data_IF_366227399569
#
_entry.id   IF_366227399569
#
_cell.length_a   1.000
_cell.length_b   1.000
_cell.length_c   1.000
_cell.angle_alpha   90.00
_cell.angle_beta   90.00
_cell.angle_gamma   90.00
#
_symmetry.space_group_name_H-M   'P 1'
#
loop_
_entity.id
_entity.type
_entity.pdbx_description
1 polymer ?
#
# COMPACT_ATOMS: atom_id res chain seq x y z
N UNK A 1 17.53 -12.00 7.64
CA UNK A 1 17.44 -12.29 6.08
C UNK A 1 18.17 -12.91 5.65
N UNK A 2 19.54 -13.36 5.81
CA UNK A 2 20.12 -15.22 5.16
C UNK A 2 19.29 -15.87 5.11
N UNK A 3 18.82 -16.74 6.12
CA UNK A 3 17.79 -17.69 5.89
C UNK A 3 17.08 -17.93 4.19
N UNK A 4 16.53 -16.34 4.04
CA UNK A 4 15.46 -16.13 3.27
C UNK A 4 16.14 -16.23 2.00
N UNK A 5 17.48 -15.54 1.66
CA UNK A 5 18.19 -15.93 0.69
C UNK A 5 19.30 -17.56 0.13
N UNK A 6 18.66 -17.80 1.26
CA UNK A 6 19.49 -19.61 0.74
C UNK A 6 17.94 -20.10 0.39
N UNK A 7 16.82 -19.86 0.73
CA UNK A 7 15.60 -20.38 -0.30
C UNK A 7 15.83 -19.79 -1.49
N UNK A 8 15.51 -18.85 -1.67
CA UNK A 8 15.62 -17.74 -3.12
C UNK A 8 16.60 -18.70 -3.81
N UNK A 9 18.03 -18.37 -3.62
CA UNK A 9 19.21 -19.02 -3.98
C UNK A 9 19.95 -20.33 -3.56
N UNK A 10 19.28 -21.45 -3.63
CA UNK A 10 20.79 -22.50 -2.84
C UNK A 10 21.91 -22.37 -3.47
N UNK A 11 23.27 -22.08 -2.61
CA UNK A 11 24.13 -22.03 -3.17
C UNK A 11 24.67 -23.59 -3.44
N UNK A 12 23.62 -24.26 -2.42
CA UNK A 12 24.65 -25.91 -2.81
C UNK A 12 23.11 -26.54 -3.61
N UNK A 13 24.04 -27.29 -4.67
CA UNK A 13 23.38 -28.39 -5.62
C UNK A 13 22.66 -29.48 -5.44
N UNK A 14 22.49 -29.61 -3.21
CA UNK A 14 21.62 -30.57 -2.95
C UNK A 14 20.26 -29.73 -3.44
N UNK A 15 19.28 -31.24 -3.91
CA UNK A 15 17.30 -30.04 -3.28
C UNK A 15 17.31 -30.43 -2.36
N UNK A 16 16.62 -29.65 -1.48
CA UNK A 16 15.67 -29.05 -0.26
C UNK A 16 15.09 -30.16 0.03
N UNK A 17 14.47 -30.73 -0.60
CA UNK A 17 12.94 -31.45 -0.11
C UNK A 17 13.80 -32.51 0.47
N UNK A 18 14.95 -33.24 0.20
CA UNK A 18 16.00 -34.21 0.81
C UNK A 18 15.82 -33.79 2.26
N UNK A 19 15.90 -32.57 3.06
CA UNK A 19 16.34 -32.38 4.30
C UNK A 19 14.59 -31.95 4.97
N UNK A 20 14.28 -30.88 4.24
CA UNK A 20 12.43 -30.96 4.70
C UNK A 20 12.04 -32.06 4.91
N UNK A 21 12.05 -32.51 3.67
CA UNK A 21 10.84 -33.38 3.74
C UNK A 21 9.46 -33.15 3.38
N UNK A 22 9.11 -31.45 3.02
CA UNK A 22 8.64 -30.91 2.41
C UNK A 22 8.09 -30.64 0.84
N UNK A 23 7.37 -30.56 -0.35
CA UNK A 23 7.29 -30.82 -1.36
C UNK A 23 8.57 -31.23 -2.18
N UNK A 24 8.14 -32.75 -2.47
CA UNK A 24 9.15 -33.57 -2.77
C UNK A 24 9.08 -34.08 -4.55
N UNK A 25 9.89 -33.23 -4.73
CA UNK A 25 10.34 -33.34 -6.72
C UNK A 25 10.07 -34.89 -6.92
N UNK A 26 10.25 -36.15 -6.15
CA UNK A 26 10.00 -37.43 -6.66
C UNK A 26 9.53 -37.83 -5.58
N UNK A 27 8.47 -38.94 -5.88
CA UNK A 27 7.53 -39.89 -5.04
C UNK A 27 7.63 -41.05 -5.61
N UNK A 28 7.52 -41.84 -4.65
CA UNK A 28 7.33 -43.61 -4.99
C UNK A 28 5.50 -43.46 -5.23
N UNK A 29 5.15 -44.19 -6.38
CA UNK A 29 3.69 -44.30 -6.49
C UNK A 29 3.87 -45.94 -6.51
N UNK A 30 2.87 -46.46 -6.10
CA UNK A 30 2.36 -47.52 -5.95
C UNK A 30 1.33 -48.02 -6.74
N UNK A 31 1.70 -49.28 -7.53
CA UNK A 31 0.79 -49.79 -9.26
C UNK A 31 0.36 -51.00 -8.34
N UNK A 32 -0.89 -51.49 -8.50
CA UNK A 32 -1.63 -53.00 -8.55
C UNK A 32 -1.27 -53.39 -9.71
N UNK A 33 -0.82 -54.53 -10.22
CA UNK A 33 -0.70 -55.44 -11.49
C UNK A 33 -1.36 -56.71 -11.13
N UNK A 34 -2.46 -56.97 -11.96
CA UNK A 34 -2.85 -58.19 -11.57
C UNK A 34 -1.87 -59.51 -12.74
N UNK A 35 -1.39 -60.32 -12.08
CA UNK A 35 -0.50 -61.66 -12.94
C UNK A 35 -1.35 -63.09 -12.05
N UNK A 36 -1.50 -63.57 -12.81
CA UNK A 36 -2.04 -64.80 -12.87
C UNK A 36 -3.61 -65.21 -11.52
N UNK A 37 -4.07 -63.96 -11.38
CA UNK A 37 -5.19 -64.17 -10.31
C UNK A 37 -4.48 -63.54 -8.79
N UNK A 38 -3.39 -63.26 -8.89
CA UNK A 38 -2.64 -62.85 -7.93
C UNK A 38 -2.51 -61.23 -8.25
N UNK A 39 -2.38 -60.30 -6.99
CA UNK A 39 -2.69 -58.63 -6.93
C UNK A 39 -0.93 -58.28 -6.41
N UNK A 40 -0.03 -58.29 -7.58
CA UNK A 40 1.13 -57.80 -7.23
C UNK A 40 1.41 -55.99 -7.45
N UNK A 41 2.02 -55.99 -6.04
CA UNK A 41 2.02 -54.30 -5.75
C UNK A 41 3.44 -53.99 -6.57
N UNK A 42 3.72 -53.13 -7.40
CA UNK A 42 5.09 -52.71 -8.05
C UNK A 42 5.17 -51.36 -7.73
N UNK A 43 6.58 -50.84 -6.57
CA UNK A 43 6.48 -49.67 -6.93
C UNK A 43 7.70 -48.94 -8.00
N UNK A 44 7.03 -47.59 -8.64
CA UNK A 44 7.66 -46.76 -8.95
C UNK A 44 8.37 -45.03 -8.60
N UNK A 45 9.08 -45.17 -9.38
CA UNK A 45 9.55 -43.63 -8.96
C UNK A 45 8.79 -42.60 -9.95
N UNK A 46 8.00 -41.81 -9.69
CA UNK A 46 7.28 -40.54 -10.14
C UNK A 46 7.74 -38.66 -10.40
N UNK A 47 8.12 -38.12 -11.03
CA UNK A 47 8.46 -37.08 -11.24
C UNK A 47 7.21 -36.15 -11.08
N UNK A 48 7.38 -35.29 -9.78
CA UNK A 48 5.99 -34.67 -9.60
C UNK A 48 6.48 -32.92 -10.29
N UNK A 49 5.96 -32.97 -11.67
CA UNK A 49 6.71 -32.20 -12.00
C UNK A 49 5.73 -30.41 -11.79
N UNK A 50 4.74 -30.53 -11.16
CA UNK A 50 3.91 -29.41 -11.08
C UNK A 50 4.33 -29.08 -9.65
N UNK A 51 5.07 -29.46 -8.75
CA UNK A 51 5.66 -29.06 -8.04
C UNK A 51 6.41 -28.08 -7.76
N UNK A 52 7.78 -28.54 -8.87
CA UNK A 52 8.69 -27.46 -9.54
C UNK A 52 8.21 -26.74 -9.76
N UNK A 53 6.77 -26.27 -10.60
CA UNK A 53 6.42 -25.01 -10.79
C UNK A 53 6.26 -23.90 -10.27
N UNK A 54 5.27 -24.56 -8.71
CA UNK A 54 4.77 -24.10 -7.73
C UNK A 54 5.94 -24.11 -7.01
N UNK A 55 6.74 -24.57 -6.73
CA UNK A 55 7.89 -23.38 -6.38
C UNK A 55 8.69 -22.30 -6.92
N UNK A 56 8.62 -22.16 -8.09
CA UNK A 56 9.37 -21.47 -8.80
C UNK A 56 8.37 -19.95 -8.55
N UNK A 57 6.82 -20.63 -9.16
CA UNK A 57 6.23 -19.32 -9.29
C UNK A 57 5.96 -18.97 -7.88
N UNK A 58 5.84 -19.38 -6.33
CA UNK A 58 6.33 -18.99 -5.29
C UNK A 58 7.09 -18.01 -4.88
N UNK A 59 8.26 -18.17 -5.09
CA UNK A 59 9.90 -17.38 -5.15
C UNK A 59 9.51 -15.84 -5.68
N UNK A 60 8.58 -16.05 -7.40
CA UNK A 60 8.30 -14.85 -7.98
C UNK A 60 7.24 -14.03 -7.59
N UNK A 61 6.72 -14.72 -6.85
CA UNK A 61 5.33 -13.82 -6.19
C UNK A 61 5.79 -13.74 -4.97
N UNK A 62 6.26 -14.46 -4.02
CA UNK A 62 7.17 -14.00 -2.79
C UNK A 62 8.24 -12.03 -3.23
N UNK A 63 9.11 -12.03 -4.00
CA UNK A 63 9.78 -10.93 -4.73
C UNK A 63 8.55 -10.07 -4.70
N UNK A 64 7.91 -9.92 -5.89
CA UNK A 64 6.90 -9.44 -6.40
C UNK A 64 5.65 -8.76 -5.21
N UNK A 65 5.65 -9.50 -3.89
CA UNK A 65 4.34 -8.70 -3.15
C UNK A 65 5.98 -8.32 -1.54
N UNK A 66 6.40 -8.57 -1.84
CA UNK A 66 7.79 -8.20 -1.18
C UNK A 66 8.34 -6.21 -1.56
N UNK A 67 8.17 -6.53 -3.01
CA UNK A 67 8.69 -5.20 -3.49
C UNK A 67 7.21 -4.28 -3.44
N UNK A 68 6.09 -4.78 -3.79
CA UNK A 68 4.84 -4.29 -3.64
C UNK A 68 4.46 -3.70 -1.62
N UNK A 69 4.88 -4.77 -0.71
CA UNK A 69 4.96 -4.23 0.39
C UNK A 69 5.53 -2.86 0.96
N UNK A 70 7.00 -2.91 -0.14
CA UNK A 70 7.66 -1.84 0.44
C UNK A 70 7.05 -0.39 -0.42
N UNK A 71 6.95 -0.79 -1.58
CA UNK A 71 5.93 0.46 -2.07
C UNK A 71 5.16 1.17 -1.39
N UNK A 72 4.25 0.33 -0.90
CA UNK A 72 3.04 0.66 0.08
C UNK A 72 3.05 1.12 1.42
N UNK A 73 4.45 0.32 2.09
CA UNK A 73 4.44 0.77 2.95
C UNK A 73 5.18 2.49 2.95
N UNK A 74 6.17 2.62 1.80
CA UNK A 74 7.08 4.02 2.08
C UNK A 74 5.52 4.65 1.34
N UNK A 75 4.64 4.77 0.75
CA UNK A 75 3.57 5.97 0.02
C UNK A 75 2.82 6.31 1.43
N UNK A 76 2.19 5.12 2.07
CA UNK A 76 1.81 5.22 3.49
C UNK A 76 2.56 6.23 4.29
N UNK A 77 4.10 5.94 4.36
CA UNK A 77 5.05 6.81 5.63
C UNK A 77 4.88 8.30 5.04
N UNK A 78 4.87 8.19 3.60
CA UNK A 78 5.13 9.64 2.72
C UNK A 78 3.63 10.37 3.21
N UNK A 79 2.50 10.05 3.28
CA UNK A 79 0.98 10.62 3.24
C UNK A 79 0.70 10.47 5.48
N UNK A 80 1.53 10.39 6.17
CA UNK A 80 1.32 10.30 7.13
C UNK A 80 2.57 11.09 7.79
N UNK A 81 3.81 11.46 7.26
CA UNK A 81 4.52 12.68 6.89
C UNK A 81 3.94 14.22 6.85
N UNK A 82 3.19 13.81 5.57
CA UNK A 82 2.82 15.03 4.69
C UNK A 82 1.44 15.11 5.96
N UNK A 83 0.67 14.79 6.27
CA UNK A 83 -0.32 14.70 7.12
C UNK A 83 -0.01 14.91 8.81
N UNK A 84 0.99 14.89 9.17
CA UNK A 84 1.58 14.94 10.10
C UNK A 84 2.22 16.76 10.44
N UNK A 85 2.72 17.29 9.14
CA UNK A 85 3.15 18.58 9.11
C UNK A 85 2.25 19.35 8.81
N UNK A 86 1.95 19.85 10.40
CA UNK A 86 0.94 21.09 10.16
C UNK A 86 1.42 22.33 9.03
N UNK A 87 2.70 22.51 8.72
CA UNK A 87 3.05 23.85 8.37
C UNK A 87 2.22 23.18 6.84
N UNK A 88 3.10 22.09 6.40
CA UNK A 88 2.66 21.59 4.81
C UNK A 88 0.80 21.77 4.71
N UNK A 89 0.17 21.88 6.11
CA UNK A 89 -1.29 21.72 5.67
C UNK A 89 -1.95 23.25 5.46
N UNK A 90 -0.92 24.10 6.45
CA UNK A 90 -1.42 25.76 6.04
C UNK A 90 -0.61 26.26 4.82
N UNK A 91 0.09 25.54 4.39
CA UNK A 91 0.74 26.54 3.07
C UNK A 91 -0.06 25.16 1.88
N UNK A 92 -0.19 24.35 1.72
CA UNK A 92 -1.40 23.56 0.44
C UNK A 92 -2.68 24.69 1.11
N UNK A 93 -3.48 25.07 2.40
CA UNK A 93 -5.11 25.52 1.97
C UNK A 93 -4.61 27.18 1.77
N UNK A 94 -3.58 27.78 1.80
CA UNK A 94 -3.14 28.58 1.69
C UNK A 94 -3.25 29.24 0.41
N UNK A 95 -2.24 28.31 -0.07
CA UNK A 95 -2.06 28.42 -1.68
C UNK A 95 -3.23 28.13 -2.77
N UNK A 96 -4.12 27.05 -2.22
CA UNK A 96 -5.73 26.70 -2.76
C UNK A 96 -6.56 28.40 -2.56
N UNK A 97 -6.47 28.79 -1.38
CA UNK A 97 -7.29 29.69 -1.27
C UNK A 97 -6.70 31.43 -1.60
N UNK A 98 -5.60 31.76 -2.27
CA UNK A 98 -4.52 32.40 -3.12
C UNK A 98 -5.12 32.32 -4.53
N UNK A 99 -5.10 31.20 -4.99
CA UNK A 99 -5.44 30.59 -6.18
C UNK A 99 -6.97 31.37 -6.68
N UNK A 100 -8.39 31.16 -5.45
CA UNK A 100 -9.52 30.71 -6.02
C UNK A 100 -9.86 32.20 -5.75
N UNK A 101 -9.13 33.35 -5.69
CA UNK A 101 -9.66 34.82 -5.65
C UNK A 101 -10.35 35.58 -4.57
N UNK A 102 -10.16 34.71 -3.28
CA UNK A 102 -10.97 35.26 -2.18
C UNK A 102 -9.42 36.78 -2.11
N UNK A 103 -9.96 37.71 -1.35
CA UNK A 103 -8.98 38.84 -1.09
C UNK A 103 -8.48 38.24 -0.03
N UNK A 104 -7.60 37.51 0.34
CA UNK A 104 -6.50 37.13 1.44
C UNK A 104 -5.09 37.85 0.94
N UNK A 105 -4.84 38.38 2.03
CA UNK A 105 -3.12 39.20 2.04
C UNK A 105 -2.90 38.12 3.28
N UNK A 106 -1.52 37.29 2.20
CA UNK A 106 -0.88 35.90 3.21
C UNK A 106 -0.01 36.69 3.68
N UNK A 107 0.14 38.15 3.99
CA UNK A 107 0.95 39.29 4.79
C UNK A 107 0.82 39.47 6.02
N UNK A 108 -0.73 39.65 6.17
CA UNK A 108 -1.60 39.81 7.45
C UNK A 108 -1.08 38.81 8.36
N UNK A 109 -0.84 38.94 9.27
CA UNK A 109 -0.58 37.65 10.28
C UNK A 109 -2.44 37.45 11.13
N UNK A 110 -3.21 38.40 10.74
CA UNK A 110 -4.32 37.84 11.39
C UNK A 110 -5.26 36.62 10.46
N UNK A 111 -5.17 37.00 9.19
CA UNK A 111 -5.70 35.87 8.03
C UNK A 111 -4.78 34.39 8.36
N UNK A 112 -3.46 34.71 8.59
CA UNK A 112 -3.11 33.20 8.92
C UNK A 112 -3.82 32.67 10.44
N UNK A 113 -3.87 33.33 11.49
CA UNK A 113 -4.73 33.20 12.43
C UNK A 113 -5.97 32.30 12.21
N UNK A 114 -7.00 33.11 11.34
CA UNK A 114 -8.01 32.44 10.79
C UNK A 114 -7.64 31.05 10.10
N UNK A 115 -6.81 30.67 9.28
CA UNK A 115 -6.44 29.46 8.14
C UNK A 115 -6.16 28.37 9.03
N UNK A 116 -5.56 28.82 10.80
CA UNK A 116 -5.30 27.72 11.36
C UNK A 116 -6.25 27.80 12.28
N UNK A 117 -7.08 28.74 12.51
CA UNK A 117 -8.60 27.99 12.98
C UNK A 117 -9.41 27.35 12.04
N UNK A 118 -9.55 27.09 11.22
CA UNK A 118 -10.31 26.58 10.17
C UNK A 118 -9.96 25.22 9.83
N UNK A 119 -8.55 25.29 9.81
CA UNK A 119 -8.13 23.91 9.78
C UNK A 119 -7.65 23.11 11.16
N UNK A 120 -7.88 23.68 12.29
CA UNK A 120 -7.92 22.76 13.47
C UNK A 120 -8.89 22.64 14.07
N UNK A 121 -10.19 23.45 13.80
CA UNK A 121 -11.33 23.77 14.38
C UNK A 121 -12.65 23.17 13.70
N UNK A 122 -12.19 23.22 12.35
CA UNK A 122 -13.25 23.11 10.97
C UNK A 122 -12.91 21.69 10.28
N UNK A 123 -11.90 21.57 10.01
CA UNK A 123 -11.68 20.92 8.93
C UNK A 123 -10.72 19.43 9.70
N UNK A 124 -10.25 19.67 10.23
CA UNK A 124 -9.38 18.75 11.42
C UNK A 124 -8.46 17.74 10.28
N UNK A 125 -7.93 16.38 10.83
CA UNK A 125 -6.86 15.90 10.25
C UNK A 125 -7.61 14.80 8.97
N UNK A 126 -8.84 14.62 9.06
CA UNK A 126 -9.72 13.93 8.40
C UNK A 126 -9.84 14.83 6.49
N UNK A 127 -10.68 16.26 7.37
CA UNK A 127 -10.70 16.66 6.64
C UNK A 127 -9.68 17.51 5.23
N UNK A 128 -8.37 17.55 6.18
CA UNK A 128 -7.37 17.66 5.06
C UNK A 128 -7.12 16.90 3.99
N UNK A 129 -7.16 15.48 4.98
CA UNK A 129 -6.86 14.32 4.06
C UNK A 129 -7.28 14.09 2.93
N UNK A 130 -8.74 14.26 3.37
CA UNK A 130 -10.07 14.17 1.86
C UNK A 130 -9.45 15.32 1.14
N UNK A 131 -9.47 16.29 1.34
CA UNK A 131 -9.20 17.17 0.47
C UNK A 131 -8.43 17.15 -0.19
N UNK A 132 -6.53 16.74 -0.03
CA UNK A 132 -5.86 16.35 -0.48
C UNK A 132 -6.05 15.09 -1.50
N UNK A 133 -6.53 13.86 -1.00
CA UNK A 133 -7.05 13.05 -2.27
C UNK A 133 -8.07 13.78 -2.97
N UNK A 134 -8.88 14.27 -2.85
CA UNK A 134 -9.61 15.23 -3.91
C UNK A 134 -8.42 15.69 -5.10
N UNK A 135 -7.73 16.60 -4.28
CA UNK A 135 -7.05 17.19 -5.27
C UNK A 135 -5.74 16.38 -5.78
N UNK A 136 -5.85 15.24 -5.21
CA UNK A 136 -4.80 14.25 -6.76
C UNK A 136 -5.64 13.47 -7.12
N UNK A 137 -6.78 13.43 -7.33
CA UNK A 137 -7.96 12.82 -8.19
C UNK A 137 -8.64 13.41 -9.12
N UNK A 138 -9.35 14.50 -8.51
CA UNK A 138 -10.67 15.14 -9.25
C UNK A 138 -9.92 16.44 -10.14
N UNK A 139 -8.95 16.46 -9.75
CA UNK A 139 -8.07 17.81 -10.69
C UNK A 139 -7.74 18.91 -9.40
N UNK A 140 -6.51 19.79 -9.55
CA UNK A 140 -6.72 21.23 -8.56
C UNK A 140 -7.66 22.42 -8.96
N UNK A 141 -7.88 22.31 -9.73
CA UNK A 141 -9.03 23.45 -10.25
C UNK A 141 -10.48 23.28 -9.29
N UNK A 142 -10.32 21.81 -9.38
CA UNK A 142 -11.87 21.47 -8.25
C UNK A 142 -11.49 21.63 -6.72
N UNK A 143 -10.16 21.01 -6.24
CA UNK A 143 -9.88 21.11 -4.98
C UNK A 143 -9.73 22.87 -4.75
N UNK A 144 -9.44 23.84 -5.63
CA UNK A 144 -9.29 25.22 -5.12
C UNK A 144 -11.16 25.54 -5.02
N UNK A 145 -12.05 25.22 -5.65
CA UNK A 145 -13.04 25.52 -5.63
C UNK A 145 -13.59 24.79 -4.34
N UNK A 146 -13.19 23.47 -4.27
CA UNK A 146 -14.01 23.06 -3.01
C UNK A 146 -13.40 23.87 -1.57
N UNK A 147 -11.83 24.35 -1.68
CA UNK A 147 -11.34 25.01 -0.20
C UNK A 147 -12.23 26.24 -0.15
N UNK A 148 -12.00 27.05 -1.33
CA UNK A 148 -13.14 28.33 -1.43
C UNK A 148 -14.70 27.64 -0.49
N UNK A 149 -15.32 27.39 -0.84
CA UNK A 149 -16.72 26.53 -0.78
C UNK A 149 -16.42 26.49 0.65
N UNK A 150 -15.71 25.55 1.02
CA UNK A 150 -15.60 25.27 2.67
C UNK A 150 -15.03 26.25 3.38
N UNK A 151 -14.37 26.95 2.57
CA UNK A 151 -13.85 28.57 3.38
C UNK A 151 -15.29 29.66 3.46
N UNK A 152 -16.19 29.46 2.77
CA UNK A 152 -17.30 30.67 3.06
C UNK A 152 -18.27 29.85 3.56
N UNK A 153 -18.45 28.88 3.94
CA UNK A 153 -19.10 27.62 4.83
C UNK A 153 -18.88 28.41 5.99
N UNK A 154 -17.26 27.84 6.37
CA UNK A 154 -16.96 27.99 7.76
C UNK A 154 -17.21 29.79 8.07
N UNK A 155 -17.17 30.89 7.43
CA UNK A 155 -17.31 32.00 8.00
C UNK A 155 -18.84 31.88 8.10
N UNK A 156 -19.52 31.66 7.36
CA UNK A 156 -20.95 31.84 7.78
C UNK A 156 -21.28 31.41 9.14
N UNK A 157 -20.85 29.77 9.21
CA UNK A 157 -21.02 29.07 11.18
C UNK A 157 -20.24 30.05 12.14
N UNK A 158 -19.25 30.52 11.73
CA UNK A 158 -18.65 31.19 12.37
C UNK A 158 -19.76 32.82 13.08
N UNK A 159 -20.30 32.97 12.17
CA UNK A 159 -20.90 34.18 11.98
C UNK A 159 -22.05 34.09 13.09
N UNK A 160 -22.48 33.00 13.45
CA UNK A 160 -23.56 32.32 14.03
C UNK A 160 -23.29 31.82 15.52
N UNK A 161 -22.25 31.98 15.59
CA UNK A 161 -21.43 31.56 16.60
C UNK A 161 -21.34 32.61 17.85
N UNK A 162 -21.24 33.91 17.02
CA UNK A 162 -21.08 35.58 17.59
C UNK A 162 -22.49 35.83 18.18
#
# INVERSE_FOLDING_TARGET
MESWMNIIWPKNVSPSWHHSGIFPLVTLCDFEVREMGNVQTHTVQCVLVLNLFTEKIFILLWVWFMILATLTSLSVLNWIYLLTENCSKEHFILNHLEMSGTPFDKNDPQNKKHVDRFLHEYLGIDGIFVLRMVANHADVVFATELVASLWRSHYVFEEKRK
#
